data_IF_084588388131
#
_entry.id   IF_084588388131
#
_cell.length_a   1.000
_cell.length_b   1.000
_cell.length_c   1.000
_cell.angle_alpha   90.00
_cell.angle_beta   90.00
_cell.angle_gamma   90.00
#
_symmetry.space_group_name_H-M   'P 1'
#
loop_
_entity.id
_entity.type
_entity.pdbx_description
1 polymer ?
#
# COMPACT_ATOMS: atom_id res chain seq x y z
N UNK A 1 -11.26 19.93 10.57
CA UNK A 1 -10.23 19.82 9.79
C UNK A 1 -10.60 18.88 9.00
N UNK A 2 -10.55 17.79 9.32
CA UNK A 2 -11.14 16.67 8.54
C UNK A 2 -12.65 16.65 8.02
N UNK A 3 -13.32 17.74 9.13
CA UNK A 3 -15.00 17.90 8.54
C UNK A 3 -14.97 18.25 7.41
N UNK A 4 -14.23 19.36 7.10
CA UNK A 4 -13.74 20.06 5.45
C UNK A 4 -13.50 19.79 4.17
N UNK A 5 -12.86 18.03 4.76
CA UNK A 5 -12.04 17.26 3.98
C UNK A 5 -13.52 16.26 3.27
N UNK A 6 -14.07 15.84 4.44
CA UNK A 6 -15.41 15.27 4.11
C UNK A 6 -16.56 15.83 3.36
N UNK A 7 -16.56 17.57 3.68
CA UNK A 7 -17.63 17.99 3.27
C UNK A 7 -17.18 18.28 1.65
N UNK A 8 -15.96 18.43 1.32
CA UNK A 8 -15.24 18.64 0.03
C UNK A 8 -15.42 17.18 -1.01
N UNK A 9 -15.38 15.80 -0.53
CA UNK A 9 -15.98 15.17 -0.80
C UNK A 9 -17.22 14.93 -1.61
N UNK A 10 -18.50 15.43 -0.75
CA UNK A 10 -19.64 15.42 -1.19
C UNK A 10 -19.88 16.52 -1.78
N UNK A 11 -19.20 18.00 -2.05
CA UNK A 11 -19.64 18.77 -2.90
C UNK A 11 -18.73 18.63 -4.32
N UNK A 12 -17.90 17.94 -4.43
CA UNK A 12 -16.96 17.65 -5.40
C UNK A 12 -17.68 16.27 -6.59
N UNK A 13 -18.38 15.55 -6.15
CA UNK A 13 -19.17 14.74 -6.80
C UNK A 13 -20.22 15.36 -8.26
N UNK A 14 -20.29 16.56 -8.09
CA UNK A 14 -21.19 17.59 -8.58
C UNK A 14 -20.74 18.21 -9.65
N UNK A 15 -19.89 18.15 -10.38
CA UNK A 15 -19.06 19.21 -11.51
C UNK A 15 -17.72 18.32 -12.64
N UNK A 16 -18.05 17.46 -13.54
CA UNK A 16 -16.94 16.80 -14.19
C UNK A 16 -16.98 18.01 -15.14
N UNK A 17 -15.76 19.29 -14.77
CA UNK A 17 -15.25 20.33 -16.10
C UNK A 17 -14.76 19.28 -17.14
N UNK A 18 -15.48 19.33 -18.55
CA UNK A 18 -15.22 18.94 -19.91
C UNK A 18 -13.38 19.72 -19.83
N UNK A 19 -12.50 18.07 -19.53
CA UNK A 19 -10.60 18.80 -19.81
C UNK A 19 -10.64 17.86 -21.34
N UNK A 20 -10.54 18.12 -22.13
CA UNK A 20 -9.91 17.88 -23.57
C UNK A 20 -8.83 16.76 -23.31
N UNK A 21 -8.56 15.82 -23.12
CA UNK A 21 -7.55 14.75 -22.57
C UNK A 21 -6.66 14.86 -23.79
N UNK A 22 -5.77 15.51 -25.11
CA UNK A 22 -5.04 15.06 -26.06
C UNK A 22 -3.97 13.78 -25.80
N UNK A 23 -4.60 13.06 -26.39
CA UNK A 23 -3.68 11.66 -26.54
C UNK A 23 -1.98 11.72 -26.55
N UNK A 24 -1.25 12.02 -25.52
CA UNK A 24 0.08 12.71 -25.78
C UNK A 24 0.89 11.55 -25.39
N UNK A 25 0.49 10.45 -25.68
CA UNK A 25 1.91 9.22 -24.64
C UNK A 25 2.89 9.60 -25.83
N UNK A 26 3.51 10.14 -26.71
CA UNK A 26 4.56 10.25 -27.69
C UNK A 26 5.22 11.42 -27.71
N UNK A 27 5.19 11.84 -26.61
CA UNK A 27 5.89 13.14 -26.22
C UNK A 27 5.81 13.48 -24.63
N UNK A 28 6.20 12.47 -23.56
CA UNK A 28 6.40 12.94 -22.49
C UNK A 28 7.68 13.26 -22.46
N UNK A 29 7.89 13.79 -20.97
CA UNK A 29 9.40 14.43 -20.42
C UNK A 29 10.06 13.79 -20.13
N UNK A 30 9.55 12.39 -19.20
CA UNK A 30 9.66 12.15 -18.11
C UNK A 30 9.57 10.35 -18.82
N UNK A 31 10.45 9.48 -18.63
CA UNK A 31 9.90 8.29 -18.41
C UNK A 31 9.10 7.67 -17.53
N UNK A 32 9.97 8.35 -16.03
CA UNK A 32 9.72 7.89 -14.50
C UNK A 32 9.35 9.14 -13.20
N UNK A 33 8.51 9.47 -12.82
CA UNK A 33 8.61 10.36 -11.76
C UNK A 33 8.09 9.88 -10.21
N UNK A 34 9.15 9.78 -9.22
CA UNK A 34 8.76 9.50 -8.07
C UNK A 34 8.72 10.74 -7.20
N UNK A 35 7.06 10.53 -7.00
CA UNK A 35 6.54 11.68 -5.85
C UNK A 35 6.85 10.76 -4.11
N UNK A 36 7.41 11.65 -3.03
CA UNK A 36 7.39 11.35 -2.16
C UNK A 36 8.43 10.88 -1.98
N UNK A 37 10.02 11.04 -3.10
CA UNK A 37 11.52 10.51 -2.84
C UNK A 37 12.13 11.01 -1.48
N UNK A 38 11.48 11.88 -0.58
CA UNK A 38 12.31 12.35 0.39
C UNK A 38 12.01 11.33 2.10
N UNK A 39 10.73 10.60 1.82
CA UNK A 39 10.55 9.51 3.00
C UNK A 39 11.32 8.56 2.69
N UNK A 40 10.69 7.67 3.97
CA UNK A 40 11.93 6.45 3.93
C UNK A 40 12.06 5.24 3.04
N UNK A 41 10.47 4.95 2.27
CA UNK A 41 10.67 3.71 1.26
C UNK A 41 10.87 4.96 -0.24
N UNK A 42 10.53 6.07 -0.14
CA UNK A 42 11.31 6.79 -1.24
C UNK A 42 12.23 6.76 -1.44
N UNK A 43 13.38 7.49 -0.60
CA UNK A 43 14.87 7.34 -0.39
C UNK A 43 15.57 5.54 -0.69
N UNK A 44 14.89 4.92 -0.63
CA UNK A 44 15.25 3.79 -1.50
C UNK A 44 15.37 3.62 -2.91
N UNK A 45 13.96 3.58 -3.23
CA UNK A 45 13.52 3.63 -4.38
C UNK A 45 14.37 4.99 -4.93
N UNK A 46 14.74 5.94 -5.00
CA UNK A 46 15.63 6.71 -5.12
C UNK A 46 16.46 6.30 -5.57
N UNK A 47 17.47 6.28 -4.80
CA UNK A 47 18.52 5.39 -4.92
C UNK A 47 18.74 3.72 -5.81
N UNK A 48 17.56 3.57 -5.97
CA UNK A 48 17.98 2.14 -6.91
C UNK A 48 17.62 2.62 -8.65
N UNK A 49 16.53 3.51 -8.49
CA UNK A 49 15.80 4.31 -9.88
C UNK A 49 17.52 4.99 -10.30
N UNK A 50 18.61 5.77 -9.36
CA UNK A 50 19.56 5.87 -9.91
C UNK A 50 20.42 4.89 -10.78
N UNK A 51 20.49 3.75 -9.51
CA UNK A 51 20.95 2.56 -10.86
C UNK A 51 20.28 1.70 -12.12
N UNK A 52 19.35 1.79 -11.67
CA UNK A 52 18.38 1.39 -12.87
C UNK A 52 18.48 2.52 -14.21
N UNK A 53 17.88 3.46 -13.86
CA UNK A 53 17.86 4.44 -15.01
C UNK A 53 19.34 4.79 -16.13
N UNK A 54 20.08 4.21 -15.51
CA UNK A 54 21.31 4.41 -16.41
C UNK A 54 21.65 2.99 -17.47
N UNK A 55 21.47 1.76 -16.33
CA UNK A 55 20.98 0.51 -17.02
C UNK A 55 20.08 0.54 -18.18
N UNK A 56 18.98 1.29 -18.08
CA UNK A 56 18.00 1.17 -19.07
C UNK A 56 18.22 2.64 -20.31
N UNK A 57 19.02 3.63 -19.61
CA UNK A 57 19.12 4.80 -19.73
C UNK A 57 17.49 5.83 -19.88
N UNK A 58 17.07 5.57 -18.40
CA UNK A 58 15.58 6.43 -18.49
C UNK A 58 15.85 7.79 -18.31
N UNK A 59 14.74 8.51 -18.33
CA UNK A 59 14.81 9.99 -18.10
C UNK A 59 13.58 9.53 -16.71
N UNK A 60 14.21 10.38 -15.98
CA UNK A 60 13.65 10.57 -14.48
C UNK A 60 13.31 11.87 -13.47
N UNK A 61 12.62 12.14 -12.70
CA UNK A 61 12.96 13.36 -11.89
C UNK A 61 12.23 13.13 -10.84
N UNK A 62 12.24 13.68 -9.88
CA UNK A 62 11.56 13.42 -8.04
C UNK A 62 10.69 14.46 -7.64
N UNK A 63 9.74 14.46 -7.24
CA UNK A 63 8.53 15.62 -7.03
C UNK A 63 7.96 15.30 -5.35
N UNK A 64 7.99 16.89 -5.10
CA UNK A 64 6.98 16.54 -3.82
C UNK A 64 7.38 18.08 -2.98
N UNK A 65 6.24 18.46 -2.48
CA UNK A 65 6.73 19.66 -1.41
C UNK A 65 7.78 20.34 -1.17
N UNK A 66 8.53 19.68 -0.61
CA UNK A 66 9.88 20.28 0.02
C UNK A 66 11.30 19.48 -0.96
N UNK A 67 11.00 21.01 -1.81
CA UNK A 67 12.08 21.07 -2.91
C UNK A 67 13.63 20.75 -2.12
N UNK A 68 13.77 21.42 -1.41
CA UNK A 68 14.91 21.33 -0.01
C UNK A 68 15.87 20.09 0.04
N UNK A 69 14.86 19.08 0.89
CA UNK A 69 14.49 17.51 1.45
C UNK A 69 14.66 16.75 -0.19
N UNK A 70 13.89 16.99 -1.07
CA UNK A 70 14.86 16.26 -2.55
C UNK A 70 15.96 16.57 -3.03
N UNK A 71 16.36 17.74 -3.16
CA UNK A 71 17.56 18.60 -3.69
C UNK A 71 18.96 17.75 -2.03
N UNK A 72 18.41 17.20 -1.14
CA UNK A 72 19.46 16.35 -0.31
C UNK A 72 19.30 15.24 -0.97
N UNK A 73 18.13 14.51 -0.78
CA UNK A 73 18.37 13.05 -1.61
C UNK A 73 19.34 13.30 -2.63
N UNK A 74 19.04 13.89 -3.74
CA UNK A 74 19.91 13.74 -4.76
C UNK A 74 21.44 13.99 -4.44
N UNK A 75 21.53 14.89 -4.13
CA UNK A 75 22.93 14.63 -3.64
C UNK A 75 23.29 13.84 -3.11
N UNK A 76 22.62 13.23 -1.91
CA UNK A 76 23.47 11.76 -1.57
C UNK A 76 23.14 10.60 -2.40
N UNK A 77 22.64 10.90 -3.65
CA UNK A 77 22.56 10.16 -5.05
C UNK A 77 23.81 10.41 -6.02
N UNK A 78 24.03 11.37 -5.98
CA UNK A 78 25.10 11.84 -6.99
C UNK A 78 26.82 11.90 -6.08
N UNK A 79 26.19 11.44 -4.68
CA UNK A 79 28.11 11.62 -3.86
C UNK A 79 28.03 9.70 -4.16
N UNK A 80 27.34 8.95 -4.25
CA UNK A 80 26.97 7.61 -4.94
C UNK A 80 27.51 6.90 -5.54
N UNK A 81 26.82 7.29 -6.63
CA UNK A 81 26.62 6.51 -7.54
C UNK A 81 27.51 7.59 -9.20
N UNK A 82 28.27 7.05 -9.67
CA UNK A 82 28.91 7.46 -11.08
C UNK A 82 28.37 7.57 -11.60
N UNK A 83 28.38 8.41 -12.60
CA UNK A 83 27.55 8.66 -14.28
C UNK A 83 26.61 10.02 -13.67
N UNK A 84 26.45 10.55 -13.07
CA UNK A 84 25.42 11.58 -12.73
C UNK A 84 26.45 13.30 -12.25
N UNK A 85 27.38 13.19 -13.12
CA UNK A 85 28.47 14.51 -13.32
C UNK A 85 27.93 15.35 -13.47
N UNK A 86 27.38 15.32 -14.38
CA UNK A 86 26.60 16.56 -14.85
C UNK A 86 25.07 16.74 -14.23
N UNK A 87 24.74 16.32 -13.41
CA UNK A 87 23.76 16.64 -12.26
C UNK A 87 22.54 16.56 -12.41
N UNK A 88 21.92 15.65 -13.65
CA UNK A 88 20.63 16.44 -14.56
C UNK A 88 18.81 15.74 -13.78
N UNK A 89 18.89 15.29 -12.79
CA UNK A 89 17.73 15.25 -12.20
C UNK A 89 16.97 16.17 -11.91
N UNK A 90 15.94 16.14 -12.70
CA UNK A 90 14.96 17.44 -12.39
C UNK A 90 14.06 17.28 -11.04
N UNK A 91 13.44 18.34 -10.08
CA UNK A 91 13.06 17.89 -9.31
C UNK A 91 11.78 19.06 -9.47
N UNK A 92 10.37 18.24 -9.32
CA UNK A 92 9.24 18.70 -10.08
C UNK A 92 8.45 19.55 -8.22
N UNK A 93 8.21 20.51 -8.27
CA UNK A 93 7.22 20.92 -7.36
C UNK A 93 5.43 20.03 -7.54
N UNK A 94 5.09 19.43 -6.25
CA UNK A 94 4.16 18.77 -6.25
C UNK A 94 3.49 18.80 -4.60
N UNK A 95 2.65 19.00 -4.90
CA UNK A 95 1.54 19.42 -3.31
C UNK A 95 0.27 18.72 -3.37
N UNK A 96 0.38 17.57 -2.82
CA UNK A 96 -1.10 16.70 -2.17
C UNK A 96 -2.17 17.42 -2.05
N UNK A 97 -2.28 18.37 -1.69
CA UNK A 97 -3.07 19.41 -1.07
C UNK A 97 -3.44 20.17 -2.47
N UNK A 98 -2.68 20.38 -3.40
CA UNK A 98 -2.98 21.06 -4.82
C UNK A 98 -3.03 20.18 -6.05
N UNK A 99 -4.61 19.57 -6.41
CA UNK A 99 -4.37 19.17 -7.43
C UNK A 99 -4.29 19.50 -8.62
N UNK A 100 -3.86 20.88 -8.69
CA UNK A 100 -3.27 21.21 -10.21
C UNK A 100 -1.74 21.12 -10.32
N UNK A 101 -1.28 20.93 -9.33
CA UNK A 101 0.03 20.75 -9.35
C UNK A 101 0.79 19.01 -9.43
N UNK A 102 -0.49 18.47 -8.90
CA UNK A 102 0.36 17.14 -9.02
C UNK A 102 -0.59 16.36 -10.54
N UNK A 103 -1.34 17.18 -10.86
CA UNK A 103 -2.21 17.06 -12.85
C UNK A 103 -0.79 17.76 -13.37
N UNK A 104 0.09 18.41 -13.39
CA UNK A 104 0.75 19.23 -14.18
C UNK A 104 1.94 17.93 -14.10
N UNK A 105 2.44 17.64 -12.86
CA UNK A 105 3.69 16.62 -12.56
C UNK A 105 3.52 15.66 -13.45
N UNK A 106 1.29 14.58 -13.03
CA UNK A 106 1.71 13.91 -14.05
C UNK A 106 1.55 13.55 -15.79
N UNK A 107 0.83 14.55 -16.23
CA UNK A 107 1.29 15.18 -17.72
C UNK A 107 2.68 15.10 -18.13
N UNK A 108 3.33 14.98 -17.52
CA UNK A 108 4.93 14.87 -17.74
C UNK A 108 5.22 14.08 -17.70
N UNK A 109 5.04 12.71 -17.26
CA UNK A 109 5.16 11.34 -17.55
C UNK A 109 4.77 10.39 -18.24
N UNK A 110 5.66 9.56 -18.41
CA UNK A 110 4.61 7.62 -18.76
C UNK A 110 4.26 7.10 -17.14
N UNK A 111 5.09 6.88 -16.43
CA UNK A 111 4.98 6.59 -15.11
C UNK A 111 5.44 7.07 -13.48
N UNK A 112 4.58 7.26 -12.55
CA UNK A 112 4.61 7.78 -11.72
C UNK A 112 4.46 6.64 -10.18
N UNK A 113 5.50 6.94 -9.70
CA UNK A 113 5.77 6.12 -8.51
C UNK A 113 5.11 6.79 -7.13
N UNK A 114 4.17 6.37 -6.98
CA UNK A 114 4.10 7.22 -5.27
C UNK A 114 4.13 7.22 -4.04
N UNK A 115 5.13 7.24 -3.36
CA UNK A 115 6.02 6.70 -2.20
C UNK A 115 5.68 7.46 -0.96
N UNK A 116 4.71 7.94 -0.92
CA UNK A 116 3.67 9.12 -0.40
C UNK A 116 2.87 9.07 0.71
N UNK A 117 3.04 8.70 1.90
CA UNK A 117 1.89 8.22 3.10
C UNK A 117 1.40 9.23 3.93
N UNK A 118 0.27 9.30 4.59
CA UNK A 118 -0.79 8.12 4.06
C UNK A 118 -1.17 7.83 2.71
N UNK A 119 -1.70 7.02 2.03
CA UNK A 119 -2.49 6.94 0.84
C UNK A 119 -3.77 7.28 1.41
N UNK A 120 -4.21 6.15 2.69
CA UNK A 120 -6.13 6.75 2.63
C UNK A 120 -6.17 8.42 2.60
N UNK A 121 -5.14 9.14 2.80
CA UNK A 121 -5.25 10.80 2.82
C UNK A 121 -4.96 10.99 1.60
N UNK A 122 -3.73 11.00 0.92
CA UNK A 122 -2.59 11.62 -0.19
C UNK A 122 -3.03 10.63 -1.50
N UNK A 123 -3.31 9.30 -1.36
CA UNK A 123 -3.42 8.50 -2.67
C UNK A 123 -4.38 8.83 -3.66
N UNK A 124 -5.13 9.02 -3.50
CA UNK A 124 -6.08 9.33 -4.54
C UNK A 124 -6.23 10.71 -5.33
N UNK A 125 -5.54 11.63 -4.95
CA UNK A 125 -5.57 12.57 -5.54
C UNK A 125 -4.37 12.28 -6.72
N UNK A 126 -3.44 11.01 -6.56
CA UNK A 126 -2.22 10.69 -7.28
C UNK A 126 -2.73 10.13 -8.57
N UNK A 127 -3.94 8.70 -7.94
CA UNK A 127 -4.62 8.27 -8.80
C UNK A 127 -5.34 8.91 -9.59
N UNK A 128 -5.86 9.73 -9.35
CA UNK A 128 -6.76 10.64 -10.19
C UNK A 128 -6.00 11.31 -11.15
N UNK A 129 -4.99 12.07 -10.73
CA UNK A 129 -4.29 12.62 -11.50
C UNK A 129 -3.63 11.62 -12.64
N UNK A 130 -3.26 10.85 -12.41
CA UNK A 130 -2.78 9.51 -13.53
C UNK A 130 -3.59 9.55 -14.39
N UNK A 131 -4.74 8.45 -13.87
CA UNK A 131 -5.67 8.24 -14.61
C UNK A 131 -6.41 9.69 -15.68
N UNK A 132 -6.73 10.63 -15.18
CA UNK A 132 -7.08 11.98 -16.12
C UNK A 132 -6.02 12.12 -17.38
N UNK A 133 -4.59 11.51 -16.95
CA UNK A 133 -3.98 12.13 -17.68
C UNK A 133 -2.73 11.07 -18.57
N UNK A 134 -3.60 10.33 -18.41
CA UNK A 134 -3.12 8.39 -19.27
C UNK A 134 -1.97 8.60 -18.79
N UNK A 135 -1.20 8.58 -17.65
CA UNK A 135 -0.25 8.25 -17.08
C UNK A 135 -0.33 6.73 -16.36
N UNK A 136 0.56 5.83 -16.58
CA UNK A 136 0.34 4.89 -15.40
C UNK A 136 0.81 5.29 -14.13
N UNK A 137 0.64 4.48 -13.07
CA UNK A 137 0.90 4.52 -11.38
C UNK A 137 0.95 3.22 -10.54
N UNK A 138 2.23 3.81 -10.09
CA UNK A 138 2.58 2.01 -8.90
C UNK A 138 2.76 2.82 -7.71
N UNK A 139 2.37 1.77 -6.51
CA UNK A 139 2.75 2.50 -5.55
C UNK A 139 3.41 1.19 -4.95
N UNK A 140 3.71 1.96 -3.27
CA UNK A 140 3.97 0.55 -2.04
C UNK A 140 3.31 0.64 -0.96
N UNK A 141 1.74 0.94 -1.40
CA UNK A 141 0.46 0.87 -0.04
C UNK A 141 0.02 -0.43 -0.01
N UNK A 142 0.58 -0.10 1.82
CA UNK A 142 -0.19 -1.20 2.78
C UNK A 142 -1.54 -1.04 2.89
N UNK A 143 -2.08 -0.31 2.59
CA UNK A 143 -3.87 -0.10 2.91
C UNK A 143 -4.67 0.06 2.29
N UNK A 144 -5.66 -1.60 2.88
CA UNK A 144 -6.51 -2.34 1.82
C UNK A 144 -7.80 -1.45 1.33
N UNK A 145 -7.93 -0.47 2.48
CA UNK A 145 -9.35 0.66 1.87
C UNK A 145 -9.18 1.77 0.33
N UNK A 146 -7.67 2.29 0.50
CA UNK A 146 -7.30 2.26 -0.50
C UNK A 146 -7.15 1.91 -2.00
N UNK A 147 -6.86 0.70 -1.60
CA UNK A 147 -6.59 -0.26 -2.64
C UNK A 147 -7.75 -0.60 -3.89
N UNK A 148 -9.16 -0.75 -3.22
CA UNK A 148 -10.04 -1.29 -3.21
C UNK A 148 -10.61 -0.53 -3.52
N UNK A 149 -10.98 1.27 -2.97
CA UNK A 149 -12.10 2.38 -3.23
C UNK A 149 -11.06 2.71 -4.72
N UNK A 150 -9.49 2.77 -4.60
CA UNK A 150 -9.26 3.18 -6.24
C UNK A 150 -9.92 2.32 -7.22
N UNK A 151 -9.90 1.12 -7.48
CA UNK A 151 -10.02 -0.01 -7.80
C UNK A 151 -11.35 0.48 -8.33
N UNK A 152 -11.91 0.49 -7.24
CA UNK A 152 -13.98 0.40 -7.45
C UNK A 152 -13.98 1.91 -8.23
N UNK A 153 -13.42 2.76 -8.02
CA UNK A 153 -13.33 3.95 -8.82
C UNK A 153 -12.66 4.68 -9.94
N UNK A 154 -11.88 3.85 -9.84
CA UNK A 154 -11.35 4.24 -11.34
C UNK A 154 -10.82 3.02 -12.15
N UNK A 155 -11.03 1.72 -12.23
CA UNK A 155 -10.96 0.59 -12.97
C UNK A 155 -11.18 1.36 -14.31
N UNK A 156 -12.63 1.18 -14.58
CA UNK A 156 -13.14 1.58 -16.26
C UNK A 156 -12.61 2.98 -16.49
N UNK A 157 -12.40 3.91 -15.62
CA UNK A 157 -11.91 5.31 -16.44
C UNK A 157 -10.51 4.95 -16.56
N UNK A 158 -9.40 4.29 -16.02
CA UNK A 158 -8.50 4.00 -16.28
C UNK A 158 -7.92 3.05 -17.11
N UNK A 159 -9.09 1.97 -17.77
CA UNK A 159 -9.08 1.23 -19.20
C UNK A 159 -9.02 2.29 -20.71
N UNK A 160 -10.42 3.58 -19.87
CA UNK A 160 -10.97 4.21 -21.00
C UNK A 160 -9.88 5.58 -21.58
N UNK A 161 -9.25 5.33 -20.27
CA UNK A 161 -8.00 6.68 -20.85
C UNK A 161 -6.66 6.00 -21.06
N UNK A 162 -6.55 4.72 -21.16
CA UNK A 162 -5.11 3.58 -21.67
C UNK A 162 -4.42 4.16 -20.26
N UNK A 163 -4.46 4.03 -18.84
CA UNK A 163 -3.36 4.43 -17.91
C UNK A 163 -3.58 2.78 -16.89
N UNK A 164 -2.63 2.39 -16.24
CA UNK A 164 -2.59 1.15 -15.83
C UNK A 164 -1.97 1.83 -14.39
N UNK A 165 -2.82 1.10 -13.46
CA UNK A 165 -3.07 1.38 -12.20
C UNK A 165 -2.31 0.39 -11.29
N UNK A 166 -1.32 0.39 -10.79
CA UNK A 166 -0.76 -1.14 -9.32
C UNK A 166 -0.97 -0.27 -8.17
N UNK A 167 -1.77 -0.45 -7.76
CA UNK A 167 -1.14 -0.31 -5.64
C UNK A 167 -0.64 -1.80 -5.40
N UNK A 168 0.28 -1.34 -3.99
CA UNK A 168 0.76 -2.58 -3.22
C UNK A 168 1.87 -3.11 -3.92
N UNK A 169 2.58 -2.49 -4.36
CA UNK A 169 4.03 -3.01 -5.01
C UNK A 169 4.96 -3.01 -3.76
N UNK A 170 4.72 -4.30 -2.50
CA UNK A 170 5.80 -3.64 -1.74
C UNK A 170 6.00 -5.12 -0.98
N UNK A 171 6.83 -5.14 -0.34
CA UNK A 171 7.20 -6.82 0.20
C UNK A 171 6.31 -7.18 1.32
N UNK A 172 5.57 -6.59 1.60
CA UNK A 172 4.19 -7.46 2.41
C UNK A 172 3.39 -8.27 0.78
N UNK A 173 3.08 -7.69 0.12
CA UNK A 173 1.77 -8.54 -0.67
C UNK A 173 2.65 -9.35 -2.46
N UNK A 174 3.48 -8.23 -2.65
CA UNK A 174 3.90 -9.58 -3.47
C UNK A 174 4.66 -10.56 -3.57
N UNK A 175 5.17 -11.10 -2.32
CA UNK A 175 5.27 -12.32 -2.09
C UNK A 175 4.43 -13.39 -2.18
N UNK A 176 3.11 -12.88 -0.98
CA UNK A 176 1.96 -13.57 -1.24
C UNK A 176 0.86 -13.54 -2.42
N UNK A 177 1.46 -12.72 -3.78
CA UNK A 177 0.55 -12.51 -4.71
C UNK A 177 1.01 -13.63 -5.97
N UNK A 178 2.42 -13.33 -5.57
CA UNK A 178 3.63 -14.59 -6.47
C UNK A 178 3.19 -16.00 -6.02
N UNK A 179 3.18 -15.67 -4.64
CA UNK A 179 3.16 -17.52 -4.05
C UNK A 179 1.37 -18.10 -4.18
N UNK A 180 0.52 -16.98 -4.66
CA UNK A 180 -0.74 -17.63 -4.56
C UNK A 180 -0.78 -17.99 -6.44
N UNK A 181 -0.28 -17.23 -6.86
CA UNK A 181 -0.33 -17.24 -8.74
C UNK A 181 0.69 -18.78 -8.81
N UNK A 182 1.84 -18.89 -8.06
CA UNK A 182 2.86 -20.09 -8.14
C UNK A 182 2.22 -20.97 -8.30
N UNK A 183 0.92 -21.59 -6.82
CA UNK A 183 0.53 -22.43 -6.21
C UNK A 183 -0.54 -22.89 -7.39
N UNK A 184 -1.30 -21.70 -8.07
CA UNK A 184 -2.46 -21.85 -8.98
C UNK A 184 -1.36 -22.57 -10.29
N UNK A 185 -0.43 -22.24 -10.50
CA UNK A 185 0.23 -23.03 -11.74
C UNK A 185 0.76 -24.36 -11.47
N UNK A 186 0.84 -24.81 -10.29
CA UNK A 186 1.47 -25.87 -9.99
C UNK A 186 0.70 -27.18 -9.10
N UNK A 187 -0.06 -26.64 -8.72
CA UNK A 187 -1.22 -27.23 -7.68
C UNK A 187 -2.09 -28.68 -8.60
N UNK A 188 -1.94 -29.70 -8.98
CA UNK A 188 -2.66 -30.58 -9.30
C UNK A 188 -4.35 -30.63 -8.72
N UNK A 189 -5.13 -29.79 -8.45
CA UNK A 189 -6.17 -29.82 -8.04
C UNK A 189 -6.81 -28.68 -8.27
N UNK A 190 -8.10 -28.49 -7.39
CA UNK A 190 -9.33 -27.27 -7.70
C UNK A 190 -8.61 -26.72 -6.30
N UNK A 191 -7.71 -25.06 -6.20
CA UNK A 191 -7.69 -24.61 -5.39
C UNK A 191 -9.09 -23.91 -4.85
N UNK A 192 -9.23 -24.23 -3.35
CA UNK A 192 -10.28 -24.15 -2.39
C UNK A 192 -9.89 -23.27 -1.62
N UNK A 193 -8.99 -22.80 -1.07
CA UNK A 193 -8.67 -22.10 0.20
C UNK A 193 -6.67 -21.75 -0.09
N UNK A 194 -5.80 -20.89 0.75
CA UNK A 194 -4.80 -20.75 0.26
C UNK A 194 -4.97 -20.01 1.50
N UNK A 195 -3.72 -20.69 2.75
CA UNK A 195 -3.29 -20.07 3.59
C UNK A 195 -2.13 -19.90 3.84
N UNK A 196 -1.74 -18.22 4.22
CA UNK A 196 -0.02 -18.00 3.82
C UNK A 196 0.14 -17.69 5.33
N UNK A 197 1.80 -18.13 5.81
CA UNK A 197 2.01 -17.79 7.07
C UNK A 197 3.36 -17.04 6.80
N UNK A 198 3.59 -15.67 7.43
CA UNK A 198 4.60 -14.75 7.39
C UNK A 198 5.34 -14.70 8.91
N UNK A 199 6.31 -15.23 8.92
CA UNK A 199 7.39 -14.73 9.75
C UNK A 199 8.51 -14.14 9.77
N UNK A 200 8.38 -12.97 10.66
CA UNK A 200 9.11 -11.75 10.65
C UNK A 200 10.58 -12.12 11.76
N UNK A 201 11.90 -11.86 10.61
CA UNK A 201 12.62 -11.97 11.54
C UNK A 201 13.34 -10.50 11.64
N UNK A 202 13.69 -9.97 13.21
CA UNK A 202 13.76 -8.74 13.34
C UNK A 202 15.08 -9.12 14.01
N UNK A 203 15.88 -8.10 13.16
CA UNK A 203 17.53 -7.90 13.96
C UNK A 203 17.45 -7.42 15.42
N UNK A 204 17.83 -8.16 16.18
CA UNK A 204 18.03 -7.68 17.60
C UNK A 204 17.24 -6.90 18.35
N UNK A 205 16.52 -7.42 19.41
CA UNK A 205 15.48 -6.84 20.15
C UNK A 205 16.87 -6.87 21.62
N UNK A 206 16.98 -5.66 21.90
CA UNK A 206 18.22 -5.61 23.17
C UNK A 206 17.51 -5.73 24.66
N UNK A 207 17.54 -6.74 25.74
CA UNK A 207 16.76 -6.77 26.75
C UNK A 207 17.78 -6.17 27.68
N UNK A 208 17.49 -4.85 28.01
CA UNK A 208 18.51 -4.44 29.43
C UNK A 208 17.61 -4.20 30.54
N UNK A 209 18.55 -5.55 31.37
CA UNK A 209 17.85 -5.27 32.69
C UNK A 209 18.69 -4.64 33.61
N UNK A 210 17.82 -3.81 34.44
CA UNK A 210 18.16 -2.54 35.71
C UNK A 210 17.92 -3.40 36.55
N UNK A 211 18.01 -3.37 38.16
CA UNK A 211 16.99 -4.01 38.97
C UNK A 211 15.14 -3.02 39.56
N UNK A 212 15.32 -1.69 38.98
CA UNK A 212 14.02 -1.31 39.17
C UNK A 212 13.19 -1.38 37.82
N UNK A 213 13.51 -1.57 36.87
CA UNK A 213 12.65 -1.82 35.26
C UNK A 213 13.49 -2.58 33.91
N UNK A 214 12.60 -3.40 33.34
CA UNK A 214 13.29 -3.35 31.96
C UNK A 214 12.42 -2.54 31.12
N UNK A 215 13.99 -2.21 30.64
CA UNK A 215 14.20 -1.44 29.33
C UNK A 215 14.14 -2.00 28.29
N UNK A 216 12.91 -2.44 27.07
CA UNK A 216 12.93 -3.14 26.10
C UNK A 216 13.28 -2.05 25.38
N UNK A 217 14.81 -2.11 24.93
CA UNK A 217 15.39 -1.16 23.64
C UNK A 217 15.21 -1.83 22.26
N UNK A 218 13.63 -1.57 22.02
CA UNK A 218 13.69 -2.04 20.37
C UNK A 218 14.49 -1.41 19.30
N UNK A 219 15.77 -2.02 18.84
CA UNK A 219 16.44 -1.79 17.66
C UNK A 219 15.03 -2.12 16.56
N UNK A 220 14.27 -1.38 16.24
CA UNK A 220 13.20 -0.94 15.73
C UNK A 220 13.66 -0.43 14.36
N UNK A 221 13.68 -0.97 13.47
CA UNK A 221 14.56 -0.73 12.27
C UNK A 221 14.28 0.70 12.00
N UNK A 222 14.90 2.01 11.79
CA UNK A 222 14.39 3.21 11.69
C UNK A 222 13.17 3.37 10.52
N UNK A 223 12.03 3.10 10.88
CA UNK A 223 11.56 2.88 9.60
C UNK A 223 9.97 2.54 10.35
N UNK A 224 9.64 1.78 11.11
CA UNK A 224 8.64 0.91 11.93
C UNK A 224 7.48 1.56 12.65
N UNK A 225 7.44 2.26 13.12
CA UNK A 225 7.01 3.47 13.89
C UNK A 225 7.22 4.87 13.04
N UNK A 226 7.12 5.28 12.32
CA UNK A 226 6.70 6.61 12.03
C UNK A 226 5.08 7.05 11.96
N UNK A 227 5.15 8.06 11.97
CA UNK A 227 3.83 9.66 12.09
C UNK A 227 2.95 8.42 11.46
N UNK A 228 3.03 8.45 10.01
CA UNK A 228 2.53 7.79 8.85
C UNK A 228 1.77 6.62 8.90
N UNK A 229 2.83 5.54 9.30
CA UNK A 229 2.72 4.39 9.61
C UNK A 229 1.63 3.97 10.63
N UNK A 230 1.72 4.85 11.69
CA UNK A 230 0.99 4.52 12.85
C UNK A 230 -0.37 5.44 12.52
N UNK A 231 -0.49 6.18 11.74
CA UNK A 231 -1.76 6.83 10.84
C UNK A 231 -2.50 5.99 9.98
N UNK A 232 -1.38 5.16 9.53
CA UNK A 232 -1.81 4.32 8.46
C UNK A 232 -2.60 3.06 8.84
N UNK A 233 -1.96 2.22 10.53
CA UNK A 233 -2.96 1.61 11.09
C UNK A 233 -3.78 1.62 12.00
N UNK A 234 -3.68 3.15 12.02
CA UNK A 234 -4.84 3.29 13.37
C UNK A 234 -6.25 3.81 12.03
N UNK A 235 -5.99 4.46 11.06
CA UNK A 235 -7.08 4.57 9.82
C UNK A 235 -7.70 3.33 9.20
N UNK A 236 -6.54 2.22 9.04
CA UNK A 236 -6.96 0.70 8.68
C UNK A 236 -7.53 -0.23 9.87
N UNK A 237 -7.68 0.64 11.09
CA UNK A 237 -8.49 -0.23 12.02
C UNK A 237 -10.07 0.45 12.47
N UNK A 238 -10.04 1.86 12.29
CA UNK A 238 -11.40 2.51 11.99
C UNK A 238 -12.25 1.97 10.49
N UNK A 239 -11.39 1.56 9.95
CA UNK A 239 -12.24 1.76 8.24
C UNK A 239 -12.28 0.62 8.11
N UNK A 240 -12.83 -0.58 8.99
CA UNK A 240 -13.42 -1.94 8.35
C UNK A 240 -14.25 -1.68 8.22
N UNK A 241 -15.20 -1.00 8.17
CA UNK A 241 -16.84 -1.36 7.52
C UNK A 241 -16.77 -0.77 6.28
N UNK A 242 -15.80 0.14 5.81
CA UNK A 242 -15.43 0.69 4.66
C UNK A 242 -15.15 -0.13 3.52
N UNK A 243 -13.65 -0.59 4.47
CA UNK A 243 -13.35 -1.50 3.27
C UNK A 243 -14.16 -2.77 2.55
N UNK A 244 -15.32 -3.60 3.68
CA UNK A 244 -15.53 -4.57 3.63
C UNK A 244 -16.99 -4.07 2.99
N UNK A 245 -17.17 -2.49 2.67
CA UNK A 245 -18.41 -2.28 1.45
C UNK A 245 -17.54 -2.43 0.36
N UNK A 246 -16.29 -1.57 0.32
CA UNK A 246 -15.92 -1.36 -1.10
C UNK A 246 -15.64 -3.01 -1.94
N UNK A 247 -15.08 -3.53 -0.78
CA UNK A 247 -14.91 -5.04 -1.23
C UNK A 247 -15.76 -6.04 -1.56
N UNK A 248 -17.21 -5.82 -0.78
CA UNK A 248 -18.51 -6.32 -1.84
C UNK A 248 -19.13 -5.77 -2.68
N UNK A 249 -18.46 -4.49 -2.85
CA UNK A 249 -18.98 -4.04 -4.68
C UNK A 249 -18.39 -4.18 -5.45
N UNK A 250 -17.11 -4.57 -5.27
CA UNK A 250 -15.63 -5.10 -5.89
C UNK A 250 -16.34 -6.56 -6.65
N UNK A 251 -16.33 -7.14 -5.36
CA UNK A 251 -17.10 -9.09 -5.98
C UNK A 251 -18.04 -9.16 -6.86
N UNK A 252 -19.25 -7.78 -6.74
CA UNK A 252 -20.60 -8.01 -7.23
C UNK A 252 -20.04 -7.48 -8.71
N UNK A 253 -19.57 -6.55 -9.01
CA UNK A 253 -19.23 -6.24 -9.82
C UNK A 253 -18.30 -7.15 -11.12
N UNK A 254 -17.29 -8.16 -9.95
CA UNK A 254 -16.48 -9.14 -10.74
C UNK A 254 -17.19 -10.47 -11.01
N UNK A 255 -18.44 -10.29 -10.53
CA UNK A 255 -18.92 -11.98 -10.33
C UNK A 255 -18.56 -12.64 -9.35
N UNK A 256 -17.42 -12.31 -8.37
CA UNK A 256 -17.00 -13.34 -7.75
C UNK A 256 -17.67 -13.82 -6.16
N UNK A 257 -18.17 -14.90 -5.98
CA UNK A 257 -18.84 -15.52 -4.84
C UNK A 257 -17.75 -16.40 -4.15
N UNK A 258 -17.62 -15.62 -2.97
CA UNK A 258 -16.57 -16.08 -1.85
C UNK A 258 -17.05 -17.31 -1.06
N UNK A 259 -16.46 -18.62 -1.18
CA UNK A 259 -17.19 -19.50 -0.94
C UNK A 259 -16.12 -19.69 0.97
N UNK A 260 -17.61 -20.10 1.54
CA UNK A 260 -17.00 -20.32 3.07
C UNK A 260 -16.32 -21.51 2.68
N UNK A 261 -14.88 -21.65 3.83
CA UNK A 261 -14.41 -23.20 3.76
C UNK A 261 -15.03 -24.36 4.18
N UNK A 262 -14.86 -25.48 3.49
CA UNK A 262 -15.71 -26.40 4.06
C UNK A 262 -15.14 -27.01 5.37
N UNK A 263 -13.69 -26.66 5.93
CA UNK A 263 -12.90 -27.05 6.70
C UNK A 263 -13.01 -27.26 8.14
N UNK A 264 -12.92 -27.99 8.93
CA UNK A 264 -13.22 -27.79 10.27
C UNK A 264 -12.69 -27.05 10.94
N UNK A 265 -14.14 -26.23 11.68
CA UNK A 265 -13.66 -25.01 12.56
C UNK A 265 -12.42 -25.04 13.70
N UNK A 266 -12.45 -26.79 14.12
CA UNK A 266 -12.23 -27.04 15.67
C UNK A 266 -10.34 -25.96 15.32
N UNK A 267 -9.77 -26.37 14.63
CA UNK A 267 -8.29 -25.83 14.43
C UNK A 267 -7.86 -24.87 13.26
N UNK A 268 -8.32 -24.98 12.36
CA UNK A 268 -8.11 -24.20 11.27
C UNK A 268 -8.83 -22.77 11.12
N UNK A 269 -8.61 -21.78 10.69
CA UNK A 269 -8.95 -20.44 10.70
C UNK A 269 -8.91 -19.96 11.56
N UNK A 270 -9.14 -19.93 13.02
CA UNK A 270 -9.33 -19.26 14.10
C UNK A 270 -8.56 -17.61 13.95
N UNK A 271 -9.37 -16.60 14.65
CA UNK A 271 -8.24 -15.81 14.56
C UNK A 271 -6.96 -15.80 15.44
N UNK A 272 -6.53 -16.78 16.43
CA UNK A 272 -5.79 -17.27 16.75
C UNK A 272 -5.29 -18.80 16.69
N UNK A 273 -4.86 -19.52 15.96
CA UNK A 273 -4.70 -20.68 15.92
C UNK A 273 -3.23 -21.35 15.75
N UNK A 274 -2.93 -22.49 16.00
CA UNK A 274 -1.68 -23.15 16.18
C UNK A 274 -1.43 -23.97 14.72
N UNK A 275 -0.20 -23.70 14.20
CA UNK A 275 0.25 -24.35 13.01
C UNK A 275 0.67 -26.01 14.08
N UNK A 276 -0.14 -26.87 12.83
CA UNK A 276 -0.38 -28.74 12.86
C UNK A 276 1.58 -28.87 12.89
N UNK A 277 2.22 -28.12 12.45
CA UNK A 277 3.53 -28.96 11.79
C UNK A 277 4.37 -28.53 12.97
N UNK A 278 4.53 -27.67 13.09
CA UNK A 278 5.78 -26.96 14.36
C UNK A 278 5.13 -26.41 15.34
N UNK A 279 4.15 -26.61 15.96
CA UNK A 279 3.15 -26.32 17.15
C UNK A 279 3.67 -24.48 17.68
N UNK A 280 3.55 -23.86 16.11
CA UNK A 280 3.56 -22.44 16.64
C UNK A 280 2.80 -21.64 16.26
N UNK A 281 2.46 -20.84 16.86
CA UNK A 281 1.03 -20.03 17.09
C UNK A 281 0.89 -18.66 16.22
N UNK A 282 0.05 -18.89 15.40
CA UNK A 282 -0.49 -17.74 14.38
C UNK A 282 -1.71 -16.64 14.64
N UNK A 283 -1.77 -15.62 14.41
CA UNK A 283 -2.82 -14.86 14.71
C UNK A 283 -3.15 -14.59 12.46
N UNK A 284 -4.44 -14.70 12.58
CA UNK A 284 -4.76 -13.90 11.79
C UNK A 284 -5.09 -12.75 11.27
N UNK A 285 -4.03 -11.92 10.16
CA UNK A 285 -3.72 -10.26 10.21
C UNK A 285 -4.99 -9.99 8.68
N UNK A 286 -5.64 -9.40 9.35
CA UNK A 286 -5.98 -8.09 7.86
C UNK A 286 -4.97 -7.47 7.23
N UNK A 287 -4.04 -8.37 6.46
CA UNK A 287 -2.99 -7.58 5.79
C UNK A 287 -3.10 -7.51 4.19
N UNK A 288 -2.71 -6.03 4.11
CA UNK A 288 -2.88 -5.52 2.83
C UNK A 288 -2.78 -6.54 1.25
N UNK A 289 -2.19 -7.61 1.90
CA UNK A 289 -1.77 -9.06 1.27
C UNK A 289 -3.58 -9.45 0.30
N UNK A 290 -4.86 -9.27 0.86
CA UNK A 290 -5.56 -9.78 0.70
C UNK A 290 -5.95 -8.73 -0.16
N UNK A 291 -6.38 -7.54 -0.56
CA UNK A 291 -6.43 -7.03 -1.23
C UNK A 291 -5.89 -7.21 -2.61
N UNK A 292 -4.45 -6.99 -2.57
CA UNK A 292 -3.66 -7.31 -3.44
C UNK A 292 -3.77 -8.81 -4.21
N UNK A 293 -4.21 -9.75 -3.20
CA UNK A 293 -4.45 -11.20 -4.15
C UNK A 293 -6.01 -11.67 -4.34
N UNK A 294 -7.00 -10.42 -3.87
CA UNK A 294 -8.05 -10.17 -4.28
C UNK A 294 -7.87 -10.01 -6.13
N UNK A 295 -7.19 -9.03 -5.97
CA UNK A 295 -7.19 -8.01 -7.69
C UNK A 295 -6.63 -9.43 -8.74
N UNK A 296 -5.89 -9.80 -8.17
CA UNK A 296 -5.36 -11.00 -9.41
C UNK A 296 -5.82 -12.63 -9.58
N UNK A 297 -6.91 -12.95 -8.35
CA UNK A 297 -7.94 -13.54 -8.79
C UNK A 297 -8.95 -13.19 -9.55
N UNK A 298 -9.15 -11.89 -9.54
CA UNK A 298 -10.10 -11.11 -9.98
C UNK A 298 -9.59 -11.12 -11.75
N UNK A 299 -8.63 -10.46 -12.33
CA UNK A 299 -8.27 -10.70 -13.65
C UNK A 299 -8.31 -11.64 -14.13
N UNK A 300 -7.60 -12.98 -12.88
CA UNK A 300 -7.41 -14.39 -13.77
C UNK A 300 -9.15 -14.96 -14.28
N UNK A 301 -9.78 -14.39 -13.64
CA UNK A 301 -11.70 -14.90 -13.31
C UNK A 301 -12.39 -14.06 -14.96
N UNK A 302 -11.83 -12.56 -14.54
CA UNK A 302 -12.62 -11.72 -15.86
C UNK A 302 -12.09 -11.82 -17.00
N UNK A 303 -10.59 -11.57 -17.27
CA UNK A 303 -10.23 -11.25 -18.16
C UNK A 303 -9.59 -12.74 -18.56
N UNK A 304 -9.08 -14.47 -18.38
CA UNK A 304 -9.04 -15.14 -18.39
C UNK A 304 -9.69 -16.01 -18.38
N UNK A 305 -10.74 -15.87 -18.15
CA UNK A 305 -12.27 -16.66 -17.68
C UNK A 305 -11.97 -18.20 -17.05
N UNK A 306 -10.93 -18.01 -15.97
CA UNK A 306 -10.65 -19.20 -15.30
C UNK A 306 -11.51 -19.43 -14.23
N UNK A 307 -12.26 -20.56 -14.08
CA UNK A 307 -12.92 -21.03 -12.62
C UNK A 307 -12.11 -20.91 -10.94
N UNK A 308 -12.16 -19.19 -11.29
CA UNK A 308 -11.36 -19.40 -9.51
C UNK A 308 -12.48 -18.74 -8.88
N UNK A 309 -12.27 -19.65 -7.42
CA UNK A 309 -13.11 -18.72 -6.56
C UNK A 309 -12.55 -19.44 -5.31
N UNK A 310 -10.99 -18.80 -5.00
CA UNK A 310 -10.86 -19.50 -3.60
C UNK A 310 -10.56 -18.18 -2.48
N UNK A 311 -10.57 -18.53 -1.14
CA UNK A 311 -9.98 -17.60 -0.45
C UNK A 311 -8.93 -17.86 0.05
N UNK A 312 -7.83 -16.74 0.11
CA UNK A 312 -6.64 -16.69 0.10
C UNK A 312 -6.46 -15.44 1.59
N UNK A 313 -6.03 -16.18 2.63
CA UNK A 313 -5.72 -16.01 3.89
C UNK A 313 -4.50 -15.54 4.81
N UNK A 314 -3.82 -14.54 4.68
CA UNK A 314 -2.62 -14.16 5.74
C UNK A 314 -2.53 -14.38 7.00
N UNK A 315 -1.37 -14.88 8.01
CA UNK A 315 -1.77 -15.48 9.34
C UNK A 315 0.18 -14.83 9.49
N UNK A 316 0.04 -13.81 10.19
CA UNK A 316 1.50 -13.51 11.72
C UNK A 316 1.97 -14.74 12.50
N UNK A 317 3.33 -15.39 12.18
CA UNK A 317 3.57 -16.24 12.80
C UNK A 317 4.04 -15.76 14.08
N UNK A 318 3.72 -16.20 15.31
CA UNK A 318 4.21 -15.64 16.26
C UNK A 318 5.13 -16.62 17.09
N UNK A 319 5.70 -16.28 18.24
CA UNK A 319 6.63 -16.86 19.41
C UNK A 319 6.17 -18.09 20.40
N UNK A 320 4.90 -17.52 20.71
CA UNK A 320 4.00 -18.72 21.63
C UNK A 320 2.77 -17.73 21.76
N UNK A 321 1.76 -18.33 22.32
CA UNK A 321 -0.01 -18.97 22.76
C UNK A 321 -0.06 -17.16 23.34
N UNK A 322 1.23 -16.76 24.23
CA UNK A 322 0.53 -15.84 25.35
C UNK A 322 0.49 -14.47 24.44
N UNK A 323 1.98 -13.94 23.41
CA UNK A 323 2.13 -12.92 22.74
C UNK A 323 1.11 -13.22 22.11
N UNK A 324 0.61 -14.23 21.70
CA UNK A 324 -0.82 -14.21 20.57
C UNK A 324 -2.34 -13.75 21.12
N UNK A 325 -2.17 -13.54 22.51
CA UNK A 325 -3.55 -13.38 23.07
C UNK A 325 -3.18 -12.07 22.99
N UNK A 326 -1.83 -10.86 23.88
CA UNK A 326 -1.97 -10.23 23.97
C UNK A 326 -1.93 -9.45 22.65
N UNK A 327 -1.31 -9.86 21.69
CA UNK A 327 -1.53 -9.08 20.50
C UNK A 327 -3.13 -8.59 20.26
N UNK A 328 -3.67 -10.00 19.85
CA UNK A 328 -5.18 -10.01 19.57
C UNK A 328 -5.46 -8.86 20.86
N UNK A 329 -5.47 -8.77 21.96
CA UNK A 329 -6.27 -8.49 22.99
C UNK A 329 -5.78 -6.41 22.90
N UNK A 330 -4.39 -6.21 22.78
CA UNK A 330 -4.14 -4.86 22.13
C UNK A 330 -4.99 -4.55 20.51
N UNK A 331 -4.97 -5.38 19.69
CA UNK A 331 -5.67 -5.00 18.44
C UNK A 331 -7.29 -4.86 18.72
N UNK A 332 -7.86 -5.53 19.46
CA UNK A 332 -9.46 -5.44 19.76
C UNK A 332 -9.57 -3.52 20.52
N UNK A 333 -8.64 -3.77 21.42
CA UNK A 333 -8.62 -2.36 22.04
C UNK A 333 -8.22 -1.13 21.59
N UNK A 334 -7.53 -1.00 20.39
CA UNK A 334 -6.85 -0.17 19.60
C UNK A 334 -8.12 0.26 18.68
N UNK A 335 -8.47 -1.07 17.96
CA UNK A 335 -10.05 -0.73 17.50
C UNK A 335 -10.97 0.14 17.38
N UNK A 336 -11.10 -0.69 19.10
CA UNK A 336 -12.98 0.08 19.38
C UNK A 336 -12.24 1.88 19.67
N UNK A 337 -11.05 1.85 20.13
CA UNK A 337 -10.47 3.57 20.46
C UNK A 337 -10.20 4.27 18.73
N UNK A 338 -10.25 3.31 17.86
CA UNK A 338 -9.62 3.87 16.62
C UNK A 338 -10.94 4.78 16.09
N UNK A 339 -11.68 3.66 16.39
CA UNK A 339 -13.65 3.73 15.70
C UNK A 339 -14.60 5.28 16.22
N UNK A 340 -13.91 5.98 17.86
CA UNK A 340 -14.31 6.73 18.22
C UNK A 340 -13.32 8.17 17.85
N UNK A 341 -13.83 9.15 17.16
CA UNK A 341 -12.91 10.15 16.16
C UNK A 341 -12.46 11.39 16.82
N UNK A 342 -12.82 11.75 17.90
CA UNK A 342 -12.03 12.42 18.92
C UNK A 342 -10.41 11.56 19.61
N UNK A 343 -11.15 10.40 19.98
CA UNK A 343 -9.44 9.19 20.54
C UNK A 343 -8.98 8.89 19.56
N UNK A 344 -9.45 9.23 18.33
CA UNK A 344 -8.79 8.78 16.99
C UNK A 344 -7.82 9.93 16.87
N UNK A 345 -8.46 10.85 16.71
CA UNK A 345 -7.68 11.93 16.66
C UNK A 345 -6.26 12.10 17.71
N UNK A 346 -6.24 11.97 19.02
CA UNK A 346 -5.64 11.86 19.92
C UNK A 346 -4.61 11.24 19.69
N UNK A 347 -4.92 9.87 19.47
CA UNK A 347 -3.99 9.01 18.70
C UNK A 347 -3.16 9.03 17.86
N UNK A 348 -3.41 9.74 16.90
CA UNK A 348 -2.94 10.23 15.77
C UNK A 348 -1.62 11.30 16.20
N UNK A 349 -2.22 12.37 17.26
CA UNK A 349 -1.22 13.39 17.65
C UNK A 349 -0.07 12.91 18.36
N UNK A 350 -0.44 11.72 19.14
CA UNK A 350 0.55 10.97 20.45
C UNK A 350 2.00 10.52 19.15
N UNK A 351 1.64 10.67 18.51
CA UNK A 351 3.12 10.06 17.59
C UNK A 351 4.10 10.75 16.32
N UNK A 352 3.61 11.99 17.08
CA UNK A 352 3.94 13.70 16.67
C UNK A 352 5.07 14.13 17.73
N UNK A 353 4.65 13.47 18.85
CA UNK A 353 5.51 13.84 20.13
C UNK A 353 6.93 12.72 20.75
#
# INVERSE_FOLDING_TARGET
MEAKILDQEITAEQNPANIQIANTRSNRKYDIIIIGASGYTGRHVTMEMGRISQTYNLTWAVAGRNIKKLQNILNELYKKLDGYEDKKIDIIYADLYDFETVMKMAQTTSVVINCTTPYYIFGEVVVKSCVLTSTHYVDVTGEPLFMEKMAYKYDKQAEENNSIIVNGVDMESVPADLGVEFLYQHFNGELKHVDMYKKVYLSEIIFTYSNFYIKIQFNILPGMIHHSIWTSFLLHLATKKRRLYYRNLLDELMGITRIEPTVSKLFHRQQLSMLSDDKKWCLACPEPDQAVVTRSIHHAKTKERLPYNFNARGYRVLTGLIPGILALLLFLFLSILAIIQPIRFLLVQSCLK
#
